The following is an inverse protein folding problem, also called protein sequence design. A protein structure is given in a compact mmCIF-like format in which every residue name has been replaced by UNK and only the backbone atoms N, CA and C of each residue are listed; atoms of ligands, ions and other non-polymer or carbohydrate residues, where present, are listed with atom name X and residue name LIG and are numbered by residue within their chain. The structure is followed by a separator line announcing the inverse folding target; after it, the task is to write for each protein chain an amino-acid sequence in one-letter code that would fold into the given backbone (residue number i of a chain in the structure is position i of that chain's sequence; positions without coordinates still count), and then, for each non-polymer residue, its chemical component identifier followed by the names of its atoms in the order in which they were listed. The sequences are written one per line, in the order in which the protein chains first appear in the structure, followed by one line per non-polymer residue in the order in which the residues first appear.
data_IF_644704511365
#
_entry.id   IF_644704511365
#
_cell.length_a   1.000
_cell.length_b   1.000
_cell.length_c   1.000
_cell.angle_alpha   90.00
_cell.angle_beta   90.00
_cell.angle_gamma   90.00
#
_symmetry.space_group_name_H-M   'P 1'
#
loop_
_entity.id
_entity.type
_entity.pdbx_description
1 polymer ?
#
# COMPACT_ATOMS: atom_id res chain seq x y z
N UNK A 1 4.75 -20.63 -3.07
CA UNK A 1 3.89 -18.96 -2.70
C UNK A 1 2.44 -19.39 -2.69
N UNK A 2 1.46 -20.55 -2.37
CA UNK A 2 -0.01 -21.02 -2.31
C UNK A 2 -0.50 -19.96 -1.44
N UNK A 3 -0.14 -19.19 -0.41
CA UNK A 3 -0.49 -18.24 0.52
C UNK A 3 -1.56 -17.10 -0.21
N UNK A 4 -0.17 -16.37 -0.54
CA UNK A 4 -0.26 -15.35 -1.87
C UNK A 4 -0.95 -15.13 -3.01
N UNK A 5 -1.21 -16.72 -4.14
CA UNK A 5 -2.44 -16.66 -4.67
C UNK A 5 -4.13 -16.77 -4.07
N UNK A 6 -4.09 -17.33 -3.01
CA UNK A 6 -5.55 -17.21 -2.27
C UNK A 6 -5.44 -15.70 -1.64
N UNK A 7 -4.36 -15.10 -1.13
CA UNK A 7 -4.91 -13.74 -0.87
C UNK A 7 -4.69 -12.72 -2.40
N UNK A 8 -4.21 -12.83 -3.42
CA UNK A 8 -4.40 -12.66 -4.58
C UNK A 8 -5.82 -12.48 -5.39
N UNK A 9 -6.55 -13.15 -4.91
CA UNK A 9 -7.60 -14.01 -5.82
C UNK A 9 -8.74 -12.84 -5.36
N UNK A 10 -8.50 -13.00 -3.75
CA UNK A 10 -9.84 -12.02 -2.53
C UNK A 10 -9.56 -10.30 -2.75
N UNK A 11 -8.05 -10.15 -2.47
CA UNK A 11 -7.89 -8.53 -2.39
C UNK A 11 -8.11 -7.83 -3.85
N UNK A 12 -8.29 -8.67 -5.26
CA UNK A 12 -8.01 -8.56 -6.23
C UNK A 12 -10.02 -7.60 -6.48
N UNK A 13 -10.93 -8.54 -5.83
CA UNK A 13 -12.36 -7.78 -5.56
C UNK A 13 -12.56 -6.59 -5.06
N UNK A 14 -11.98 -6.86 -3.35
CA UNK A 14 -11.53 -5.42 -2.78
C UNK A 14 -11.32 -4.38 -3.42
N UNK A 15 -10.01 -4.74 -4.54
CA UNK A 15 -9.28 -3.45 -5.34
C UNK A 15 -10.29 -2.78 -6.51
N UNK A 16 -10.93 -3.57 -6.58
CA UNK A 16 -12.20 -3.31 -7.77
C UNK A 16 -13.73 -3.09 -7.35
N UNK A 17 -13.90 -2.58 -6.31
CA UNK A 17 -14.78 -2.23 -4.86
C UNK A 17 -14.29 -0.71 -4.43
N UNK A 18 -13.12 -0.67 -4.25
CA UNK A 18 -12.83 0.70 -3.54
C UNK A 18 -12.41 1.52 -5.18
N UNK A 19 -12.02 1.07 -6.50
CA UNK A 19 -11.89 1.90 -7.62
C UNK A 19 -13.42 2.34 -7.96
N UNK A 20 -14.20 1.62 -8.08
CA UNK A 20 -15.69 1.44 -8.51
C UNK A 20 -16.26 2.55 -6.99
N UNK A 21 -15.89 2.67 -5.86
CA UNK A 21 -16.49 4.05 -5.25
C UNK A 21 -15.68 5.58 -5.76
N UNK A 22 -14.46 5.29 -5.93
CA UNK A 22 -13.63 6.55 -6.56
C UNK A 22 -14.29 6.84 -7.74
N UNK A 23 -14.58 5.95 -8.89
CA UNK A 23 -15.18 6.49 -9.83
C UNK A 23 -16.38 7.20 -9.90
N UNK A 24 -17.48 6.49 -8.59
CA UNK A 24 -18.81 6.73 -8.58
C UNK A 24 -18.35 8.79 -7.73
N UNK A 25 -17.48 8.72 -7.07
CA UNK A 25 -17.32 10.28 -6.32
C UNK A 25 -17.13 11.44 -7.82
N UNK A 26 -15.91 10.61 -8.68
CA UNK A 26 -15.22 11.68 -9.95
C UNK A 26 -16.52 11.69 -10.50
N UNK A 27 -17.26 11.02 -10.65
CA UNK A 27 -18.94 11.17 -11.26
C UNK A 27 -19.69 11.97 -10.82
N UNK A 28 -19.45 12.12 -9.45
CA UNK A 28 -20.72 12.90 -8.67
C UNK A 28 -20.46 14.44 -8.87
N UNK A 29 -21.40 15.13 -7.96
CA UNK A 29 -21.02 16.74 -7.23
C UNK A 29 -19.76 16.40 -7.37
N UNK A 30 -19.47 18.18 -7.10
CA UNK A 30 -18.11 19.31 -7.24
C UNK A 30 -17.60 18.39 -6.27
N UNK A 31 -18.33 18.77 -5.24
CA UNK A 31 -17.64 18.23 -3.81
C UNK A 31 -17.52 16.92 -3.68
N UNK A 32 -18.05 16.16 -4.15
CA UNK A 32 -17.50 14.59 -4.24
C UNK A 32 -16.38 14.32 -4.93
N UNK A 33 -16.22 15.30 -6.11
CA UNK A 33 -14.90 15.42 -7.41
C UNK A 33 -13.71 15.93 -6.92
N UNK A 34 -14.01 16.66 -6.02
CA UNK A 34 -12.80 17.70 -5.17
C UNK A 34 -12.43 16.29 -4.12
N UNK A 35 -13.57 16.00 -2.84
CA UNK A 35 -13.05 14.90 -2.20
C UNK A 35 -12.00 13.50 -2.73
N UNK A 36 -12.58 13.17 -3.76
CA UNK A 36 -11.92 11.96 -4.62
C UNK A 36 -10.30 12.38 -4.99
N UNK A 37 -10.54 13.92 -5.40
CA UNK A 37 -9.26 14.52 -5.82
C UNK A 37 -8.12 14.49 -5.08
N UNK A 38 -8.57 15.00 -3.70
CA UNK A 38 -7.93 15.60 -2.47
C UNK A 38 -7.51 14.35 -1.95
N UNK A 39 -8.46 13.02 -1.73
CA UNK A 39 -7.28 11.65 -1.49
C UNK A 39 -6.35 10.98 -2.41
N UNK A 40 -6.92 11.36 -3.65
CA UNK A 40 -5.24 11.11 -4.55
C UNK A 40 -4.38 11.47 -4.33
N UNK A 41 -4.34 13.21 -3.71
CA UNK A 41 -3.32 13.49 -3.88
C UNK A 41 -2.90 13.17 -2.72
N UNK A 42 -3.48 13.38 -1.53
CA UNK A 42 -3.00 12.66 0.02
C UNK A 42 -1.76 11.68 -0.03
N UNK A 43 -2.42 10.50 -0.91
CA UNK A 43 -2.18 9.15 -1.02
C UNK A 43 -1.37 8.57 -2.48
N UNK A 44 -0.91 9.47 -3.12
CA UNK A 44 -0.23 8.96 -4.17
C UNK A 44 0.98 8.43 -3.83
N UNK A 45 2.14 9.72 -3.41
CA UNK A 45 2.60 9.27 -2.96
C UNK A 45 3.45 7.77 -1.94
N UNK A 46 2.48 8.06 -0.66
CA UNK A 46 2.30 7.24 -0.02
C UNK A 46 2.64 5.72 -0.73
N UNK A 47 1.04 5.94 -1.45
CA UNK A 47 0.99 4.23 -2.56
C UNK A 47 2.36 3.70 -3.33
N UNK A 48 3.05 4.55 -4.11
CA UNK A 48 3.98 4.59 -4.69
C UNK A 48 5.50 4.13 -3.61
N UNK A 49 5.73 4.73 -2.34
CA UNK A 49 6.83 3.88 -1.09
C UNK A 49 6.17 2.81 -0.88
N UNK A 50 5.09 2.41 -0.93
CA UNK A 50 5.00 0.70 -0.40
C UNK A 50 6.05 0.04 -1.31
N UNK A 51 6.54 0.29 -2.35
CA UNK A 51 7.19 -0.89 -3.34
C UNK A 51 8.42 -0.91 -2.06
N UNK A 52 9.11 -0.01 -1.15
CA UNK A 52 10.45 0.25 -0.27
C UNK A 52 11.13 0.83 -1.27
N UNK A 53 12.53 1.36 -0.71
CA UNK A 53 13.72 2.18 -1.26
C UNK A 53 13.96 1.94 -2.83
N UNK A 54 14.45 2.71 -3.46
CA UNK A 54 15.18 2.58 -4.69
C UNK A 54 16.73 1.03 -4.46
N UNK A 55 16.29 0.72 -5.48
CA UNK A 55 17.57 -1.14 -5.58
C UNK A 55 18.34 -0.63 -4.92
N UNK A 56 19.61 0.43 -5.42
CA UNK A 56 20.50 0.89 -4.79
C UNK A 56 20.79 1.22 -3.18
N UNK A 57 19.45 1.25 -2.94
CA UNK A 57 19.30 1.46 -0.89
C UNK A 57 18.86 0.37 -0.48
N UNK A 58 18.56 -0.34 -0.89
CA UNK A 58 17.89 -2.40 -1.11
C UNK A 58 18.86 -2.77 -0.74
N UNK A 59 19.32 -2.82 1.22
CA UNK A 59 20.82 -3.81 1.48
C UNK A 59 19.90 -5.42 1.09
N UNK A 60 19.27 -5.75 1.33
CA UNK A 60 18.85 -7.00 1.16
C UNK A 60 18.08 -7.15 -0.48
N UNK A 61 18.11 -6.56 -1.05
CA UNK A 61 17.90 -7.04 -2.39
C UNK A 61 18.31 -8.34 -3.19
N UNK A 62 19.81 -8.20 -2.88
CA UNK A 62 20.74 -9.19 -4.14
C UNK A 62 20.74 -10.49 -3.33
N UNK A 63 20.56 -10.46 -2.20
CA UNK A 63 19.98 -11.73 -1.87
C UNK A 63 18.77 -11.98 -1.74
N UNK A 64 17.76 -11.66 -1.50
CA UNK A 64 16.20 -11.99 -2.17
C UNK A 64 15.72 -11.83 -3.64
N UNK A 65 16.47 -11.20 -4.38
CA UNK A 65 16.50 -11.77 -5.77
C UNK A 65 17.17 -13.18 -6.26
N UNK A 66 18.54 -13.49 -5.68
CA UNK A 66 18.99 -14.26 -5.92
C UNK A 66 18.61 -16.04 -5.62
N UNK A 67 18.01 -16.15 -4.04
CA UNK A 67 16.88 -16.73 -3.86
C UNK A 67 15.62 -16.88 -4.08
N UNK A 68 15.44 -15.74 -4.79
CA UNK A 68 13.83 -15.76 -6.14
C UNK A 68 12.94 -15.54 -4.60
N UNK A 69 12.78 -15.07 -3.57
CA UNK A 69 11.69 -14.41 -2.61
C UNK A 69 11.28 -12.91 -3.35
N UNK A 70 12.07 -12.28 -3.49
CA UNK A 70 12.01 -11.39 -4.63
C UNK A 70 11.84 -11.17 -6.35
N UNK A 71 10.35 -11.75 -7.11
CA UNK A 71 10.99 -11.54 -8.61
C UNK A 71 10.67 -10.89 -9.36
N UNK A 72 10.64 -9.40 -8.80
CA UNK A 72 11.16 -8.29 -9.58
C UNK A 72 11.74 -7.17 -8.48
N UNK A 73 12.25 -6.34 -8.94
CA UNK A 73 13.47 -5.49 -7.94
C UNK A 73 12.35 -4.12 -7.74
N UNK A 74 12.05 -3.66 -6.86
CA UNK A 74 11.46 -2.61 -5.99
C UNK A 74 10.70 -1.36 -7.15
N UNK A 75 12.24 -0.70 -7.84
CA UNK A 75 11.55 0.38 -9.07
C UNK A 75 11.00 -0.71 -10.29
N UNK A 76 11.20 -1.98 -10.37
CA UNK A 76 10.24 -2.35 -11.67
C UNK A 76 8.62 -2.71 -11.06
N UNK A 77 8.91 -2.78 -9.80
CA UNK A 77 6.71 -3.25 -9.59
C UNK A 77 6.37 -1.76 -9.33
N UNK A 78 7.43 -0.58 -9.16
CA UNK A 78 6.64 0.79 -8.92
C UNK A 78 6.21 1.14 -10.12
N UNK A 79 7.47 1.18 -11.30
CA UNK A 79 7.15 1.45 -12.86
C UNK A 79 5.87 0.60 -13.26
N UNK A 80 5.46 -0.46 -13.07
CA UNK A 80 4.98 -0.99 -13.22
C UNK A 80 3.21 -0.33 -12.48
N UNK A 81 3.05 -0.16 -11.47
CA UNK A 81 2.14 0.32 -10.48
C UNK A 81 1.57 1.52 -11.61
N UNK A 82 2.97 2.60 -11.48
CA UNK A 82 2.49 3.72 -11.97
C UNK A 82 2.08 3.82 -13.60
N UNK A 83 2.31 3.06 -14.57
CA UNK A 83 1.84 2.63 -15.66
C UNK A 83 0.59 2.58 -15.68
N UNK A 84 -0.18 1.57 -14.85
CA UNK A 84 -0.91 1.11 -14.60
C UNK A 84 -2.58 1.80 -14.20
N UNK A 85 -1.80 2.57 -12.82
CA UNK A 85 -2.42 3.38 -12.33
C UNK A 85 -2.99 4.61 -12.73
N UNK A 86 -1.91 5.25 -13.44
CA UNK A 86 -1.78 7.09 -14.20
C UNK A 86 -3.19 6.39 -15.13
N UNK A 87 -3.40 5.67 -16.17
CA UNK A 87 -4.42 5.56 -16.68
C UNK A 87 -5.91 5.37 -16.53
N UNK A 88 -5.83 4.54 -15.20
CA UNK A 88 -7.14 4.67 -14.11
C UNK A 88 -7.84 5.34 -13.75
N UNK A 89 -6.61 6.72 -13.70
CA UNK A 89 -7.07 8.24 -12.77
C UNK A 89 -7.44 8.78 -14.12
N UNK A 90 -7.44 8.54 -15.21
CA UNK A 90 -7.53 9.54 -16.38
C UNK A 90 -9.04 9.37 -16.56
N UNK A 91 -8.78 7.51 -16.79
CA UNK A 91 -10.64 7.32 -17.12
C UNK A 91 -11.91 7.58 -16.13
N UNK A 92 -11.36 7.75 -14.91
CA UNK A 92 -12.25 8.47 -14.18
C UNK A 92 -12.06 9.91 -13.98
N UNK A 93 -11.22 10.86 -14.66
CA UNK A 93 -10.90 12.05 -14.81
C UNK A 93 -10.58 12.69 -13.60
N UNK A 94 -9.45 11.94 -12.90
CA UNK A 94 -8.65 12.60 -11.89
C UNK A 94 -7.40 13.05 -12.17
N UNK A 95 -6.21 13.71 -11.77
CA UNK A 95 -5.23 14.02 -11.90
C UNK A 95 -4.18 13.64 -10.99
N UNK A 96 -3.15 13.13 -11.50
CA UNK A 96 -1.48 12.45 -10.55
C UNK A 96 -0.96 13.56 -9.67
N UNK A 97 -0.81 14.39 -8.70
CA UNK A 97 -0.30 15.03 -8.11
C UNK A 97 1.52 15.07 -8.04
N UNK A 98 1.58 15.04 -9.69
CA UNK A 98 3.16 15.25 -9.97
C UNK A 98 3.49 15.51 -11.29
N UNK A 99 4.23 16.86 -11.24
CA UNK A 99 4.19 18.06 -12.54
C UNK A 99 5.42 17.71 -13.47
N UNK A 100 5.95 16.00 -13.29
CA UNK A 100 7.36 15.68 -13.93
C UNK A 100 6.62 14.72 -14.67
N UNK A 101 5.43 14.26 -14.10
CA UNK A 101 4.68 13.02 -14.64
C UNK A 101 4.78 13.15 -16.33
N UNK A 102 5.28 12.21 -16.79
CA UNK A 102 5.05 12.54 -18.67
C UNK A 102 4.88 10.76 -19.18
N UNK A 103 4.47 10.53 -20.29
CA UNK A 103 4.31 9.75 -21.14
C UNK A 103 5.39 9.80 -21.35
N UNK A 104 6.28 8.61 -21.48
CA UNK A 104 7.64 8.56 -22.69
C UNK A 104 7.36 7.54 -23.76
N UNK A 105 7.52 7.74 -24.81
CA UNK A 105 7.02 6.67 -25.76
C UNK A 105 9.18 5.90 -26.42
N UNK A 106 9.60 6.17 -26.14
CA UNK A 106 10.88 5.38 -26.88
C UNK A 106 11.24 4.30 -25.31
N UNK A 107 10.44 4.70 -24.19
CA UNK A 107 10.94 3.65 -23.03
C UNK A 107 9.46 2.97 -22.86
N UNK A 108 8.67 3.17 -23.60
CA UNK A 108 7.15 3.03 -23.00
C UNK A 108 6.26 3.14 -21.15
N UNK A 109 7.02 3.95 -20.69
CA UNK A 109 6.61 3.97 -19.17
C UNK A 109 6.66 5.60 -19.18
N UNK A 110 5.70 5.83 -18.03
CA UNK A 110 5.32 7.43 -17.25
C UNK A 110 6.94 7.64 -16.28
N UNK A 111 7.66 8.51 -17.16
CA UNK A 111 8.70 9.18 -15.96
C UNK A 111 7.82 9.80 -15.10
N UNK A 112 8.28 9.72 -13.82
CA UNK A 112 7.84 10.89 -12.56
C UNK A 112 8.99 11.35 -11.65
N UNK A 113 7.99 12.32 -10.95
CA UNK A 113 8.70 13.04 -10.05
C UNK A 113 9.58 12.37 -9.31
N UNK A 114 10.68 12.56 -8.50
CA UNK A 114 11.09 12.31 -7.13
C UNK A 114 10.84 12.27 -5.99
N UNK A 115 10.85 11.28 -5.04
CA UNK A 115 10.00 10.67 -4.44
C UNK A 115 10.83 11.67 -2.61
N UNK A 116 9.81 12.31 -1.91
CA UNK A 116 10.68 13.06 -0.48
C UNK A 116 10.90 11.29 0.14
N UNK A 117 12.36 10.99 0.19
CA UNK A 117 13.03 10.11 1.16
C UNK A 117 13.48 10.00 2.17
N UNK A 118 13.24 11.27 2.47
CA UNK A 118 13.17 11.79 4.13
C UNK A 118 12.07 11.43 4.98
N UNK A 119 11.04 12.21 4.05
CA UNK A 119 9.66 10.92 4.50
C UNK A 119 9.69 10.20 4.66
N UNK A 120 9.88 9.02 3.85
CA UNK A 120 10.15 7.94 3.54
C UNK A 120 10.48 7.32 5.17
N UNK A 121 12.07 7.49 5.45
CA UNK A 121 12.40 7.25 6.03
C UNK A 121 12.04 7.69 7.64
N UNK A 122 11.23 8.99 7.82
CA UNK A 122 10.44 9.56 9.05
C UNK A 122 9.67 8.30 9.16
N UNK A 123 8.89 7.90 7.98
CA UNK A 123 7.59 7.50 8.39
C UNK A 123 7.96 6.04 9.03
N UNK A 124 9.11 5.58 8.47
CA UNK A 124 9.69 4.11 8.47
C UNK A 124 10.04 3.91 9.76
N UNK A 125 10.99 4.67 10.59
CA UNK A 125 11.55 4.98 11.80
C UNK A 125 10.11 5.55 12.94
N UNK A 126 9.04 5.32 12.40
CA UNK A 126 7.86 5.63 13.21
C UNK A 126 7.55 6.78 13.60
N UNK A 127 7.99 7.72 12.99
CA UNK A 127 7.68 9.16 12.42
C UNK A 127 7.08 9.64 11.77
N UNK A 128 6.11 8.53 11.17
CA UNK A 128 5.02 9.45 10.40
C UNK A 128 3.62 9.56 11.14
N UNK A 129 2.42 10.14 10.74
CA UNK A 129 1.31 10.28 11.19
C UNK A 129 0.53 9.71 11.92
N UNK A 130 0.36 8.61 11.52
CA UNK A 130 -0.15 8.08 12.03
C UNK A 130 0.65 6.54 13.18
N UNK A 131 1.94 6.70 13.29
CA UNK A 131 2.76 5.55 13.90
C UNK A 131 2.43 5.30 15.23
N UNK A 132 2.81 6.51 15.75
CA UNK A 132 1.79 6.30 17.58
C UNK A 132 0.62 5.49 17.55
N UNK A 133 0.08 6.50 17.24
CA UNK A 133 -1.50 5.90 17.12
C UNK A 133 -1.52 4.47 17.10
N UNK A 134 -1.50 3.78 15.51
CA UNK A 134 -1.98 2.39 15.41
C UNK A 134 -0.97 1.70 16.14
N UNK A 135 0.20 2.17 16.72
CA UNK A 135 0.82 0.83 17.60
C UNK A 135 0.40 0.55 19.10
N UNK A 136 -0.24 2.21 19.59
CA UNK A 136 -0.98 2.41 20.73
C UNK A 136 -2.06 1.50 20.73
N UNK A 137 -3.05 1.52 19.69
CA UNK A 137 -4.39 0.85 19.58
C UNK A 137 -4.19 -0.42 19.47
N UNK A 138 -3.24 -0.99 18.73
CA UNK A 138 -2.70 -2.94 18.67
C UNK A 138 -2.01 -3.00 19.72
N UNK A 139 -1.21 -2.29 20.84
CA UNK A 139 -0.74 -2.68 22.42
C UNK A 139 -2.10 -2.97 22.97
N UNK A 140 -2.53 -1.94 22.99
CA UNK A 140 -3.81 -1.70 23.69
C UNK A 140 -5.37 -3.02 24.17
N UNK A 141 -5.18 -3.06 22.52
CA UNK A 141 -6.48 -4.47 22.44
C UNK A 141 -5.60 -5.66 22.64
N UNK A 142 -4.36 -5.67 21.72
CA UNK A 142 -3.56 -7.00 22.57
C UNK A 142 -3.58 -7.01 24.31
N UNK A 143 -2.96 -5.69 25.09
CA UNK A 143 -3.30 -5.94 26.58
C UNK A 143 -4.85 -6.30 27.30
N UNK A 144 -5.65 -5.43 26.96
CA UNK A 144 -7.35 -5.39 26.91
C UNK A 144 -7.91 -6.77 26.31
N UNK A 145 -7.01 -7.59 25.84
CA UNK A 145 -7.49 -9.08 25.14
C UNK A 145 -6.93 -9.92 26.19
N UNK A 146 -5.89 -9.83 26.64
CA UNK A 146 -5.45 -11.08 27.70
C UNK A 146 -6.03 -11.68 28.17
N UNK A 147 -7.01 -11.23 28.80
CA UNK A 147 -7.73 -12.27 29.80
C UNK A 147 -8.54 -13.20 28.90
N UNK A 148 -9.14 -12.77 27.92
CA UNK A 148 -9.67 -13.98 27.06
C UNK A 148 -8.63 -14.77 26.53
N UNK A 149 -7.98 -14.37 26.24
CA UNK A 149 -6.93 -15.43 25.58
C UNK A 149 -6.34 -16.21 26.76
N UNK A 150 -6.23 -15.73 28.00
CA UNK A 150 -5.61 -17.14 29.24
C UNK A 150 -7.13 -17.59 29.26
N UNK A 151 -8.32 -17.48 29.31
CA UNK A 151 -9.90 -17.76 29.17
C UNK A 151 -9.26 -19.31 28.23
N UNK A 152 -9.28 -18.70 26.89
CA UNK A 152 -9.68 -19.50 25.92
C UNK A 152 -8.15 -20.69 26.40
N UNK A 153 -6.83 -20.62 26.27
CA UNK A 153 -5.93 -21.63 27.06
C UNK A 153 -6.79 -22.25 27.96
N UNK A 154 -7.13 -21.69 29.27
CA UNK A 154 -7.45 -22.46 30.23
C UNK A 154 -8.46 -23.32 30.10
N UNK A 155 -9.46 -23.22 29.44
CA UNK A 155 -10.75 -24.23 28.90
C UNK A 155 -10.09 -25.12 27.55
N UNK A 156 -9.34 -24.82 27.03
CA UNK A 156 -8.50 -26.12 26.49
C UNK A 156 -8.40 -26.82 27.18
N UNK A 157 -7.26 -26.61 27.89
CA UNK A 157 -6.60 -27.42 28.44
C UNK A 157 -7.45 -28.11 29.49
N UNK A 158 -8.28 -27.71 29.84
CA UNK A 158 -9.47 -28.49 31.19
C UNK A 158 -10.49 -29.58 30.18
N UNK A 159 -10.51 -29.51 28.48
CA UNK A 159 -11.27 -30.04 27.56
C UNK A 159 -10.00 -31.36 27.53
N UNK A 160 -9.11 -31.21 27.25
CA UNK A 160 -7.50 -32.18 26.76
C UNK A 160 -7.78 -33.01 28.30
N UNK A 161 -8.17 -33.08 29.37
CA UNK A 161 -7.71 -33.81 30.40
C UNK A 161 -9.09 -34.19 30.46
N UNK A 162 -10.12 -33.76 30.11
CA UNK A 162 -11.35 -35.07 29.95
C UNK A 162 -11.11 -36.03 28.63
#
# INVERSE_FOLDING_TARGET
SRGMIKICKEESFHQRQGYEIMAEMAKGTSEQKEMAQDALNRFWWPSIMMFGPHDADSPRTGNAMKWKIKRQTNDELRQSFIDKTVHQAEIIGLTIPDSKLKWNKERGHYDFGEMDWDEFWNVVNGNGPCNKQRLDHHKKAHEEGRWVREAAISYAQKQLKK
#
